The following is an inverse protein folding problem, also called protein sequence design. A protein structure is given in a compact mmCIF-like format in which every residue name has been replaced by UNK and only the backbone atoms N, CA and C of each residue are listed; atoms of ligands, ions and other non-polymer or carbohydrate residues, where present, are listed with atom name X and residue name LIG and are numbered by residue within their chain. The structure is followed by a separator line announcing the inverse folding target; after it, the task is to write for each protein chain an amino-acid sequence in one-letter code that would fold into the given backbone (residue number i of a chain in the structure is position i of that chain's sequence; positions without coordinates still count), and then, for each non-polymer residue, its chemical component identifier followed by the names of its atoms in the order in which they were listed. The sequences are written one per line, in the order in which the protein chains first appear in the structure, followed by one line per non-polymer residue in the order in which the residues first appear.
data_IF_621280888400
#
_entry.id   IF_621280888400
#
_cell.length_a   1.000
_cell.length_b   1.000
_cell.length_c   1.000
_cell.angle_alpha   90.00
_cell.angle_beta   90.00
_cell.angle_gamma   90.00
#
_symmetry.space_group_name_H-M   'P 1'
#
loop_
_entity.id
_entity.type
_entity.pdbx_description
1 polymer ?
#
# COMPACT_ATOMS: atom_id res chain seq x y z
N UNK A 1 9.53 -11.53 -15.86
CA UNK A 1 9.95 -10.71 -15.94
C UNK A 1 9.95 -9.92 -14.66
N UNK A 2 10.58 -10.03 -14.20
CA UNK A 2 11.36 -10.03 -12.61
C UNK A 2 12.30 -8.85 -12.04
N UNK A 3 12.99 -8.25 -13.04
CA UNK A 3 13.61 -7.54 -13.03
C UNK A 3 13.01 -5.98 -13.00
N UNK A 4 11.81 -5.77 -13.94
CA UNK A 4 10.92 -4.82 -14.21
C UNK A 4 10.31 -4.08 -12.41
N UNK A 5 9.84 -4.96 -12.34
CA UNK A 5 9.12 -4.88 -10.57
C UNK A 5 10.06 -4.87 -9.43
N UNK A 6 11.42 -4.76 -9.68
CA UNK A 6 12.28 -4.38 -8.54
C UNK A 6 12.25 -2.92 -8.56
N UNK A 7 12.98 -2.45 -10.14
CA UNK A 7 12.76 -1.04 -10.39
C UNK A 7 11.56 -0.29 -10.46
N UNK A 8 10.08 -0.34 -10.59
CA UNK A 8 9.09 -0.11 -9.88
C UNK A 8 8.94 0.27 -8.78
N UNK A 9 9.08 -0.89 -7.89
CA UNK A 9 9.17 -0.90 -6.11
C UNK A 9 10.15 0.53 -6.07
N UNK A 10 11.47 0.56 -5.98
CA UNK A 10 11.93 1.43 -5.85
C UNK A 10 11.85 2.95 -6.20
N UNK A 11 11.34 3.24 -7.59
CA UNK A 11 10.42 4.21 -7.97
C UNK A 11 9.28 5.17 -7.47
N UNK A 12 8.75 3.77 -6.88
CA UNK A 12 7.29 4.12 -5.49
C UNK A 12 7.75 4.29 -4.40
N UNK A 13 9.24 4.08 -3.93
CA UNK A 13 9.91 4.20 -2.88
C UNK A 13 9.86 5.57 -2.80
N UNK A 14 10.92 6.16 -3.67
CA UNK A 14 11.04 7.26 -3.98
C UNK A 14 9.97 8.55 -4.12
N UNK A 15 9.17 8.13 -4.98
CA UNK A 15 7.58 8.90 -5.09
C UNK A 15 7.23 9.45 -3.80
N UNK A 16 7.04 8.31 -2.87
CA UNK A 16 6.29 8.65 -1.45
C UNK A 16 7.39 9.61 -0.63
N UNK A 17 8.52 9.77 -0.54
CA UNK A 17 9.19 10.71 0.17
C UNK A 17 9.55 11.91 -0.36
N UNK A 18 9.33 11.93 -1.48
CA UNK A 18 9.03 12.94 -1.92
C UNK A 18 7.70 13.75 -2.35
N UNK A 19 6.78 13.05 -1.67
CA UNK A 19 5.54 13.48 -1.25
C UNK A 19 4.36 13.19 -2.54
N UNK A 20 4.79 12.77 -3.54
CA UNK A 20 4.41 12.20 -4.44
C UNK A 20 2.94 10.93 -4.75
N UNK A 21 2.55 10.75 -3.52
CA UNK A 21 1.79 9.89 -2.89
C UNK A 21 0.47 9.02 -4.49
N UNK A 22 0.12 10.15 -4.79
CA UNK A 22 -0.70 9.63 -6.43
C UNK A 22 0.12 9.11 -7.18
N UNK A 23 0.97 9.53 -7.47
CA UNK A 23 2.29 9.06 -8.46
C UNK A 23 2.68 7.24 -7.36
N UNK A 24 3.01 7.37 -6.60
CA UNK A 24 2.99 5.91 -5.88
C UNK A 24 2.07 4.77 -5.76
N UNK A 25 0.71 5.30 -5.69
CA UNK A 25 -0.19 4.47 -5.37
C UNK A 25 -0.61 3.88 -6.99
N UNK A 26 -0.18 4.75 -7.99
CA UNK A 26 -0.71 3.96 -8.99
C UNK A 26 0.54 3.05 -9.86
N UNK A 27 1.59 3.16 -9.50
CA UNK A 27 2.77 2.30 -9.47
C UNK A 27 2.59 0.79 -8.17
N UNK A 28 1.94 1.07 -7.24
CA UNK A 28 1.80 -0.15 -5.97
C UNK A 28 1.05 -0.74 -6.79
N UNK A 29 -0.44 -0.08 -7.23
CA UNK A 29 -1.19 -0.63 -7.94
C UNK A 29 -1.14 -1.64 -8.86
N UNK A 30 -0.13 -1.31 -10.12
CA UNK A 30 0.47 -1.38 -11.35
C UNK A 30 0.99 -2.52 -10.59
N UNK A 31 2.34 -2.72 -9.85
CA UNK A 31 2.65 -4.59 -9.11
C UNK A 31 2.12 -5.37 -8.32
N UNK A 32 0.92 -4.62 -8.11
CA UNK A 32 -0.02 -5.39 -6.98
C UNK A 32 -0.64 -5.96 -8.28
N UNK A 33 -1.23 -5.71 -9.41
CA UNK A 33 -2.11 -6.45 -9.92
C UNK A 33 -1.53 -7.51 -10.28
N UNK A 34 -0.10 -7.27 -11.13
CA UNK A 34 1.05 -8.11 -11.69
C UNK A 34 1.25 -9.09 -10.55
N UNK A 35 1.18 -9.03 -9.48
CA UNK A 35 1.49 -9.84 -8.56
C UNK A 35 0.56 -10.72 -7.81
N UNK A 36 -0.89 -10.30 -8.22
CA UNK A 36 -2.14 -10.95 -8.04
C UNK A 36 -2.33 -12.41 -9.37
N UNK A 37 -1.48 -12.08 -10.13
CA UNK A 37 -1.51 -13.00 -11.73
C UNK A 37 -1.20 -13.94 -11.05
N UNK A 38 0.31 -13.34 -11.06
CA UNK A 38 1.32 -14.94 -10.74
C UNK A 38 1.10 -15.19 -9.18
N UNK A 39 0.40 -16.69 -9.12
CA UNK A 39 0.43 -17.38 -7.91
C UNK A 39 1.46 -17.42 -6.90
N UNK A 40 2.58 -17.59 -7.66
CA UNK A 40 4.01 -17.52 -6.68
C UNK A 40 4.31 -16.02 -6.12
N UNK A 41 3.95 -15.17 -6.47
CA UNK A 41 3.81 -13.65 -5.54
C UNK A 41 2.87 -13.24 -5.07
N UNK A 42 1.41 -13.95 -4.31
CA UNK A 42 0.90 -14.28 -3.59
C UNK A 42 0.82 -13.29 -2.37
N UNK A 43 2.44 -13.94 -1.62
CA UNK A 43 3.10 -13.42 -0.69
C UNK A 43 3.45 -11.57 -0.26
N UNK A 44 3.70 -11.71 -1.91
CA UNK A 44 4.44 -10.24 -2.43
C UNK A 44 3.48 -9.15 -2.48
N UNK A 45 2.16 -9.61 -3.18
CA UNK A 45 1.43 -8.76 -3.41
C UNK A 45 0.85 -8.07 -2.36
N UNK A 46 0.47 -8.80 -1.26
CA UNK A 46 -0.09 -8.59 0.05
C UNK A 46 0.85 -7.08 0.72
N UNK A 47 2.42 -7.43 0.41
CA UNK A 47 2.72 -5.71 0.79
C UNK A 47 3.10 -4.64 -0.05
N UNK A 48 2.69 -4.97 -1.44
CA UNK A 48 2.44 -3.78 -1.92
C UNK A 48 0.86 -3.67 -1.85
N UNK A 49 -0.03 -4.20 -1.74
CA UNK A 49 -1.55 -3.24 -1.49
C UNK A 49 -1.29 -2.69 0.10
N UNK A 50 -0.72 -3.27 0.93
CA UNK A 50 -0.72 -2.42 1.99
C UNK A 50 0.41 -1.46 2.12
N UNK A 51 1.46 -1.25 0.99
CA UNK A 51 1.88 -0.19 0.88
C UNK A 51 1.01 1.20 -0.08
N UNK A 52 0.04 0.47 -0.98
CA UNK A 52 -0.71 1.22 -1.84
C UNK A 52 -1.22 2.15 -0.82
N UNK A 53 -2.33 1.50 -0.04
CA UNK A 53 -2.90 1.31 1.15
C UNK A 53 -2.79 2.61 2.29
N UNK A 54 -1.37 2.98 2.36
CA UNK A 54 -0.49 3.62 3.20
C UNK A 54 -0.46 5.09 2.52
N UNK A 55 -0.20 5.04 1.45
CA UNK A 55 -0.22 6.04 0.38
C UNK A 55 -1.52 6.91 0.27
N UNK A 56 -2.47 5.80 0.23
CA UNK A 56 -3.92 6.64 -0.04
C UNK A 56 -4.20 7.17 0.87
N UNK A 57 -3.93 6.40 2.54
CA UNK A 57 -3.90 7.02 3.29
C UNK A 57 -3.24 8.84 4.15
N UNK A 58 -2.25 8.59 3.89
CA UNK A 58 -1.30 9.88 3.66
C UNK A 58 -2.46 11.10 2.73
N UNK A 59 -2.54 10.70 1.99
CA UNK A 59 -3.65 11.78 1.06
C UNK A 59 -5.29 12.13 1.56
N UNK A 60 -5.70 11.13 1.82
CA UNK A 60 -7.03 11.08 2.03
C UNK A 60 -7.70 9.96 2.80
N UNK A 61 -8.17 10.10 4.11
CA UNK A 61 -8.70 9.07 4.92
C UNK A 61 -9.91 8.14 3.96
N UNK A 62 -11.23 8.96 3.17
CA UNK A 62 -12.08 8.24 2.94
C UNK A 62 -11.55 7.67 1.29
N UNK A 63 -10.46 8.22 0.66
CA UNK A 63 -10.13 7.28 -0.41
C UNK A 63 -9.01 6.04 0.37
N UNK A 64 -8.57 5.72 1.27
CA UNK A 64 -8.16 4.66 1.85
C UNK A 64 -8.88 3.99 2.29
N UNK A 65 -10.57 4.09 2.91
CA UNK A 65 -10.90 3.35 2.84
C UNK A 65 -11.85 2.53 1.81
N UNK A 66 -12.29 3.15 0.86
CA UNK A 66 -12.38 3.11 -0.72
C UNK A 66 -11.47 1.94 -1.11
N UNK A 67 -10.39 2.36 -1.47
CA UNK A 67 -9.58 1.55 -1.62
C UNK A 67 -9.16 0.17 -0.97
N UNK A 68 -9.29 -0.15 0.43
CA UNK A 68 -9.35 -0.96 1.57
C UNK A 68 -10.39 -2.08 0.86
N UNK A 69 -11.57 -1.46 1.03
CA UNK A 69 -12.76 -2.59 0.56
C UNK A 69 -12.55 -3.07 -1.12
N UNK A 70 -12.18 -2.18 -1.87
CA UNK A 70 -11.47 -3.16 -3.42
C UNK A 70 -10.71 -3.94 -2.89
N UNK A 71 -9.58 -3.87 -2.20
CA UNK A 71 -8.20 -4.81 -1.91
C UNK A 71 -9.26 -5.97 -1.15
N UNK A 72 -10.18 -5.85 -0.38
CA UNK A 72 -11.30 -7.03 0.54
C UNK A 72 -11.97 -7.43 -0.92
N UNK A 73 -12.74 -7.01 -1.72
CA UNK A 73 -13.10 -7.74 -3.15
C UNK A 73 -12.49 -8.21 -4.17
N UNK A 74 -11.59 -8.16 -4.54
CA UNK A 74 -10.10 -8.52 -5.25
C UNK A 74 -9.62 -9.63 -4.71
N UNK A 75 -9.23 -9.38 -3.26
CA UNK A 75 -8.36 -10.19 -2.55
C UNK A 75 -9.25 -10.91 -1.74
N UNK A 76 -10.34 -11.92 -1.71
CA UNK A 76 -11.41 -12.11 -0.23
C UNK A 76 -9.77 -13.07 0.63
N UNK A 77 -8.92 -13.71 0.28
CA UNK A 77 -7.56 -13.96 0.67
C UNK A 77 -6.83 -13.38 1.56
N UNK A 78 -7.19 -12.05 1.72
CA UNK A 78 -6.24 -10.64 1.99
C UNK A 78 -7.25 -10.20 3.61
N UNK A 79 -8.60 -10.19 3.38
CA UNK A 79 -9.48 -9.54 4.81
C UNK A 79 -9.29 -11.11 5.27
N UNK A 80 -8.80 -12.52 5.31
CA UNK A 80 -8.74 -13.02 6.13
C UNK A 80 -7.16 -13.15 6.81
N UNK A 81 -6.42 -12.44 6.19
CA UNK A 81 -5.39 -12.22 6.34
C UNK A 81 -4.74 -11.36 7.71
N UNK A 82 -3.73 -11.74 8.78
CA UNK A 82 -3.28 -10.88 9.84
C UNK A 82 -3.18 -9.15 9.35
N UNK A 83 -2.71 -9.53 8.26
CA UNK A 83 -2.46 -7.63 7.70
C UNK A 83 -3.09 -6.75 7.59
N UNK A 84 -4.50 -7.80 6.76
CA UNK A 84 -5.82 -5.94 6.82
C UNK A 84 -6.42 -6.12 8.02
N UNK A 85 -6.58 -6.80 8.88
CA UNK A 85 -6.87 -6.71 10.43
C UNK A 85 -5.77 -5.32 10.84
N UNK A 86 -4.55 -5.84 10.49
CA UNK A 86 -4.03 -4.69 11.08
C UNK A 86 -3.74 -3.61 10.21
N UNK A 87 -4.06 -3.69 8.91
CA UNK A 87 -4.41 -1.57 8.28
C UNK A 87 -5.85 -1.45 9.20
N UNK A 88 -6.68 -1.97 9.43
CA UNK A 88 -7.46 -1.84 9.90
C UNK A 88 -8.11 -1.05 11.38
N UNK A 89 -7.02 -1.80 12.20
CA UNK A 89 -6.52 -1.53 12.91
C UNK A 89 -5.53 -0.29 13.50
N UNK A 90 -4.55 -0.14 12.72
CA UNK A 90 -3.63 0.84 12.32
C UNK A 90 -4.18 2.12 11.79
N UNK A 91 -5.78 1.64 11.07
CA UNK A 91 -6.40 3.18 10.63
C UNK A 91 -7.05 3.87 11.89
N UNK A 92 -7.54 3.03 12.65
CA UNK A 92 -8.25 3.59 14.57
C UNK A 92 -6.66 4.54 15.24
N UNK A 93 -5.66 3.62 15.11
CA UNK A 93 -4.16 3.82 16.28
C UNK A 93 -3.30 4.79 15.05
N UNK A 94 -3.45 4.87 13.95
CA UNK A 94 -2.63 6.31 13.28
C UNK A 94 -2.51 7.61 13.41
N UNK A 95 -3.75 8.11 13.62
CA UNK A 95 -4.65 9.60 14.08
C UNK A 95 -3.51 10.19 14.49
N UNK A 96 -3.13 10.25 15.57
CA UNK A 96 -1.97 10.88 16.36
C UNK A 96 -0.43 10.34 15.50
N UNK A 97 0.06 9.77 15.04
CA UNK A 97 1.16 8.77 15.14
C UNK A 97 1.31 9.16 13.55
N UNK A 98 0.03 9.44 12.52
CA UNK A 98 0.85 10.59 11.38
C UNK A 98 1.43 11.82 11.56
N UNK A 99 0.99 11.83 12.52
CA UNK A 99 1.54 13.86 12.68
C UNK A 99 3.01 13.30 13.01
N UNK A 100 3.39 12.51 13.64
CA UNK A 100 4.40 12.14 14.05
C UNK A 100 5.79 11.36 13.39
N UNK A 101 4.90 10.64 12.24
CA UNK A 101 5.64 9.53 10.88
C UNK A 101 6.13 10.88 10.35
N UNK A 102 5.35 11.76 9.73
CA UNK A 102 5.67 13.03 8.87
C UNK A 102 7.05 13.37 9.72
N UNK A 103 7.47 13.56 11.10
CA UNK A 103 8.56 13.76 11.58
C UNK A 103 9.97 12.99 11.74
N UNK A 104 9.77 11.70 11.19
CA UNK A 104 10.76 10.68 11.64
C UNK A 104 11.28 10.27 10.24
N UNK A 105 10.96 10.84 8.88
CA UNK A 105 11.03 10.44 7.71
C UNK A 105 11.93 11.26 7.08
N UNK A 106 12.38 12.75 7.64
CA UNK A 106 13.10 13.56 6.70
C UNK A 106 14.58 13.45 7.80
N UNK A 107 14.86 12.17 8.75
CA UNK A 107 15.91 12.27 9.16
C UNK A 107 16.64 10.85 9.00
#
# INVERSE_FOLDING_TARGET
NSSANKCLLKVAAYAAQLEQYPKAIEIYEQVGTQAIDSTLLKYSAKDYFFKAALCHFCVDMLNAKLALQKYEEMFPAFSDSRECKLVKVRFLILNPLILCWRRRKII
#
